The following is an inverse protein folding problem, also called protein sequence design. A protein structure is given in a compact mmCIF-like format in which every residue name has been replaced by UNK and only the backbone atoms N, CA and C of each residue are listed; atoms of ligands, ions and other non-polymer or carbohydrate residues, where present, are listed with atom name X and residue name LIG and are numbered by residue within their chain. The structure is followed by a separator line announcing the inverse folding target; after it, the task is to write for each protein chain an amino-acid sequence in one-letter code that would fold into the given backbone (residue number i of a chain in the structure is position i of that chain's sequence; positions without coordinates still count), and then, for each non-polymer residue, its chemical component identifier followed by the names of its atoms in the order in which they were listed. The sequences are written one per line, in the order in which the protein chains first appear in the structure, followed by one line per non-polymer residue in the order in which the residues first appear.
data_IF_320241810758
#
_entry.id   IF_320241810758
#
_cell.length_a   1.000
_cell.length_b   1.000
_cell.length_c   1.000
_cell.angle_alpha   90.00
_cell.angle_beta   90.00
_cell.angle_gamma   90.00
#
_symmetry.space_group_name_H-M   'P 1'
#
loop_
_entity.id
_entity.type
_entity.pdbx_description
1 polymer ?
#
# COMPACT_ATOMS: atom_id res chain seq x y z
N UNK A 1 7.27 4.09 -15.48
CA UNK A 1 6.30 5.12 -16.03
C UNK A 1 6.62 5.76 -14.47
N UNK A 2 6.62 7.49 -15.38
CA UNK A 2 6.80 8.88 -14.95
C UNK A 2 5.52 9.56 -15.11
N UNK A 3 5.09 10.76 -13.86
CA UNK A 3 3.99 11.56 -14.15
C UNK A 3 4.40 12.47 -15.37
N UNK A 4 3.78 14.03 -15.39
CA UNK A 4 4.05 14.70 -16.72
C UNK A 4 5.03 15.58 -15.99
N UNK A 5 5.54 15.49 -15.05
CA UNK A 5 6.60 16.30 -14.52
C UNK A 5 8.07 15.44 -14.98
N UNK A 6 8.22 14.07 -14.96
CA UNK A 6 9.02 13.38 -15.03
C UNK A 6 9.49 12.28 -13.74
N UNK A 7 8.51 12.56 -12.91
CA UNK A 7 8.68 11.94 -11.78
C UNK A 7 8.62 10.62 -11.14
N UNK A 8 8.92 9.43 -11.18
CA UNK A 8 8.65 8.19 -10.76
C UNK A 8 7.16 8.05 -10.25
N UNK A 9 6.31 7.59 -10.53
CA UNK A 9 4.60 7.48 -9.95
C UNK A 9 4.70 5.64 -9.16
N UNK A 10 4.05 6.07 -7.81
CA UNK A 10 3.27 4.74 -7.43
C UNK A 10 2.44 4.44 -7.39
N UNK A 11 1.51 3.72 -8.14
CA UNK A 11 0.17 3.37 -8.17
C UNK A 11 -0.51 2.79 -6.93
N UNK A 12 -1.43 2.82 -6.55
CA UNK A 12 -1.94 1.77 -5.44
C UNK A 12 -3.43 2.04 -5.79
N UNK A 13 -3.81 1.03 -6.03
CA UNK A 13 -5.02 0.09 -5.73
C UNK A 13 -6.01 -0.74 -5.10
N UNK A 14 -6.44 0.01 -3.93
CA UNK A 14 -7.37 -1.09 -2.91
C UNK A 14 -8.50 -0.75 -2.42
N UNK A 15 -8.97 -0.91 -0.84
CA UNK A 15 -10.63 -0.97 -1.09
C UNK A 15 -10.73 -0.75 0.37
N UNK A 16 -11.04 0.39 1.16
CA UNK A 16 -11.23 0.28 2.83
C UNK A 16 -12.14 -0.99 3.76
N UNK A 17 -12.49 -1.69 2.82
CA UNK A 17 -13.10 -2.91 3.24
C UNK A 17 -12.38 -3.68 3.79
N UNK A 18 -10.97 -4.00 2.93
CA UNK A 18 -10.39 -5.14 2.77
C UNK A 18 -8.79 -5.39 3.48
N UNK A 19 -8.74 -6.23 4.70
CA UNK A 19 -7.70 -6.42 5.62
C UNK A 19 -6.45 -6.25 5.19
N UNK A 20 -6.51 -6.96 4.20
CA UNK A 20 -5.07 -7.19 3.22
C UNK A 20 -4.31 -5.77 2.83
N UNK A 21 -5.47 -4.84 2.51
CA UNK A 21 -5.65 -3.84 2.18
C UNK A 21 -4.68 -2.44 3.38
N UNK A 22 -5.66 -3.30 4.51
CA UNK A 22 -5.08 -2.43 6.30
C UNK A 22 -4.27 -2.59 6.14
N UNK A 23 -3.88 -4.17 6.12
CA UNK A 23 -2.34 -4.62 6.64
C UNK A 23 -1.16 -3.19 5.82
N UNK A 24 -1.16 -3.48 4.27
CA UNK A 24 -0.38 -2.53 3.65
C UNK A 24 -0.09 -1.34 3.63
N UNK A 25 -1.27 -0.84 4.03
CA UNK A 25 -1.17 0.73 4.31
C UNK A 25 -0.55 1.34 5.42
N UNK A 26 -0.01 0.71 6.28
CA UNK A 26 1.13 0.83 7.54
C UNK A 26 2.08 0.75 7.01
N UNK A 27 2.52 0.27 6.19
CA UNK A 27 4.23 -0.01 5.55
C UNK A 27 4.14 1.10 4.72
N UNK A 28 3.11 1.20 3.65
CA UNK A 28 2.88 2.13 2.85
C UNK A 28 3.10 3.58 3.19
N UNK A 29 2.56 3.88 4.30
CA UNK A 29 2.15 5.21 5.09
C UNK A 29 3.72 5.13 5.59
N UNK A 30 4.03 4.26 6.47
CA UNK A 30 5.73 4.64 6.74
C UNK A 30 7.22 4.71 5.45
N UNK A 31 7.11 3.67 4.46
CA UNK A 31 7.76 3.89 3.29
C UNK A 31 7.81 5.36 2.39
N UNK A 32 6.59 5.77 2.21
CA UNK A 32 6.44 6.89 1.87
C UNK A 32 6.33 8.37 2.73
N UNK A 33 6.39 8.33 3.75
CA UNK A 33 6.66 9.19 4.52
C UNK A 33 8.02 9.86 4.58
N UNK A 34 9.39 8.65 4.29
CA UNK A 34 10.35 8.88 3.81
C UNK A 34 10.97 9.31 2.62
N UNK A 35 10.03 9.90 1.46
CA UNK A 35 10.21 10.49 0.71
C UNK A 35 9.00 12.37 0.16
N UNK A 36 8.22 12.03 1.20
CA UNK A 36 7.39 13.60 1.23
C UNK A 36 6.58 13.40 2.34
N UNK A 37 5.25 13.85 2.10
CA UNK A 37 4.48 13.81 3.50
C UNK A 37 3.25 13.93 3.23
N UNK A 38 2.45 13.49 4.01
CA UNK A 38 0.93 13.33 3.64
C UNK A 38 0.24 14.47 4.38
N UNK A 39 -1.05 14.98 3.85
CA UNK A 39 -2.19 15.83 4.56
C UNK A 39 -3.80 14.96 4.28
N UNK A 40 -4.10 14.77 5.85
CA UNK A 40 -5.59 14.80 5.54
C UNK A 40 -5.84 12.91 5.63
N UNK A 41 -4.47 12.36 6.23
CA UNK A 41 -5.41 11.02 6.56
C UNK A 41 -5.78 10.65 7.21
N UNK A 42 -7.32 9.84 7.32
CA UNK A 42 -8.01 9.27 7.97
C UNK A 42 -7.90 8.24 8.63
N UNK A 43 -8.55 7.78 9.70
CA UNK A 43 -8.61 6.22 10.35
C UNK A 43 -9.63 5.91 9.37
N UNK A 44 -9.87 4.42 9.62
CA UNK A 44 -10.53 3.81 9.13
C UNK A 44 -10.51 2.26 9.87
N UNK A 45 -11.55 1.81 9.94
CA UNK A 45 -11.29 0.11 10.09
C UNK A 45 -11.27 -1.19 8.09
N UNK A 46 -10.86 -2.04 8.48
CA UNK A 46 -11.36 -2.92 7.31
C UNK A 46 -12.48 -3.28 7.48
N UNK A 47 -13.18 -4.43 6.50
CA UNK A 47 -14.93 -4.89 7.17
C UNK A 47 -14.81 -5.83 8.51
N UNK A 48 -16.05 -5.68 8.91
CA UNK A 48 -15.94 -6.76 10.11
C UNK A 48 -16.62 -7.70 9.61
N UNK A 49 -16.88 -8.17 8.40
CA UNK A 49 -16.78 -9.46 8.11
C UNK A 49 -16.01 -10.37 7.01
N UNK A 50 -14.59 -9.84 7.34
CA UNK A 50 -13.74 -9.69 6.42
C UNK A 50 -12.77 -10.89 7.65
N UNK A 51 -12.29 -11.99 6.49
CA UNK A 51 -11.10 -12.10 7.77
C UNK A 51 -9.69 -12.02 7.22
N UNK A 52 -8.51 -11.32 7.92
CA UNK A 52 -9.05 -11.35 9.58
C UNK A 52 -9.92 -9.61 9.35
N UNK A 53 -11.12 -9.86 10.56
CA UNK A 53 -11.76 -8.84 10.74
C UNK A 53 -11.39 -7.04 11.45
N UNK A 54 -12.08 -6.33 10.80
CA UNK A 54 -12.20 -5.12 11.58
C UNK A 54 -10.51 -4.57 12.20
N UNK A 55 -10.00 -4.45 10.96
CA UNK A 55 -8.31 -4.37 11.40
C UNK A 55 -8.50 -2.76 11.29
N UNK A 56 -7.53 -1.87 12.30
CA UNK A 56 -7.56 -0.41 12.40
C UNK A 56 -6.23 -0.25 11.43
N UNK A 57 -6.80 1.00 10.60
CA UNK A 57 -5.97 1.39 9.44
C UNK A 57 -5.87 2.72 9.54
N UNK A 58 -6.27 3.75 8.27
CA UNK A 58 -6.00 4.63 7.57
C UNK A 58 -6.63 4.41 6.13
N UNK A 59 -7.22 5.80 5.47
CA UNK A 59 -7.72 5.40 4.23
C UNK A 59 -7.12 6.72 2.84
N UNK A 60 -6.35 6.29 2.54
CA UNK A 60 -5.83 7.37 1.43
C UNK A 60 -7.28 7.85 0.49
N UNK A 61 -8.73 7.65 0.70
CA UNK A 61 -9.25 8.88 0.08
C UNK A 61 -9.73 10.15 0.99
N UNK A 62 -9.32 10.92 0.02
CA UNK A 62 -9.45 12.63 1.26
C UNK A 62 -8.19 12.85 1.14
N UNK A 63 -7.45 12.21 1.20
CA UNK A 63 -5.81 12.37 1.57
C UNK A 63 -4.87 12.75 0.65
N UNK A 64 -3.86 13.98 0.60
CA UNK A 64 -3.28 13.85 -0.16
C UNK A 64 -1.26 13.39 -0.10
N UNK A 65 -0.66 13.65 -1.02
CA UNK A 65 0.50 13.58 -0.65
C UNK A 65 1.29 14.51 -1.47
N UNK A 66 2.65 14.97 -1.10
CA UNK A 66 3.36 15.59 -1.65
C UNK A 66 5.03 15.29 -1.35
N UNK A 67 5.81 15.19 -2.64
CA UNK A 67 7.08 15.01 -2.68
C UNK A 67 7.79 15.83 -3.55
N UNK A 68 8.89 15.75 -3.53
CA UNK A 68 10.49 16.37 -4.61
C UNK A 68 10.54 14.50 -5.41
N UNK A 69 10.25 14.04 -5.02
CA UNK A 69 10.56 12.63 -5.81
C UNK A 69 10.07 11.91 -6.59
N UNK A 70 8.43 11.67 -5.98
CA UNK A 70 7.67 10.78 -7.08
C UNK A 70 6.41 11.13 -6.95
N UNK A 71 5.82 10.76 -7.37
CA UNK A 71 4.04 10.70 -7.69
C UNK A 71 3.51 9.72 -6.43
N UNK A 72 2.47 9.80 -5.68
CA UNK A 72 1.70 8.54 -5.11
C UNK A 72 0.37 8.99 -5.41
N UNK A 73 -0.94 8.09 -6.46
CA UNK A 73 -1.73 8.12 -7.03
C UNK A 73 -2.58 6.82 -5.81
N UNK A 74 -2.80 6.87 -4.75
CA UNK A 74 -3.96 5.97 -4.68
C UNK A 74 -5.25 6.24 -5.02
N UNK A 75 -6.11 4.67 -4.90
CA UNK A 75 -7.91 4.51 -5.10
C UNK A 75 -7.94 3.28 -4.31
N UNK A 76 -9.03 4.08 -3.70
CA UNK A 76 -9.77 3.36 -2.67
C UNK A 76 -10.82 2.92 -3.41
N UNK A 77 -10.78 2.24 -3.56
CA UNK A 77 -12.57 1.35 -4.74
C UNK A 77 -13.65 1.50 -3.83
N UNK A 78 -13.74 1.11 -2.77
CA UNK A 78 -14.81 0.65 -2.13
C UNK A 78 -14.78 1.04 -0.61
N UNK A 79 -16.01 1.61 -0.15
CA UNK A 79 -15.96 1.59 1.71
C UNK A 79 -15.86 0.49 1.79
N UNK A 80 -15.64 0.30 3.23
CA UNK A 80 -15.90 -0.32 4.81
C UNK A 80 -17.57 -1.23 5.05
N UNK A 81 -18.86 -0.24 3.95
CA UNK A 81 -20.08 -0.29 4.22
C UNK A 81 -20.49 -1.40 3.21
N UNK A 82 -21.16 -2.32 4.10
CA UNK A 82 -21.70 -3.28 2.77
C UNK A 82 -23.12 -2.73 1.87
N UNK A 83 -23.34 -3.11 0.91
CA UNK A 83 -24.12 -2.61 -0.25
C UNK A 83 -25.04 -3.78 -0.46
N UNK A 84 -26.22 -3.55 0.35
CA UNK A 84 -27.09 -4.74 0.20
C UNK A 84 -27.76 -5.28 -1.56
N UNK A 85 -27.53 -4.12 -1.96
CA UNK A 85 -28.14 -3.98 -3.70
C UNK A 85 -27.01 -4.94 -4.14
N UNK A 86 -25.78 -5.34 -4.17
CA UNK A 86 -24.65 -5.87 -5.15
C UNK A 86 -24.23 -7.56 -4.10
N UNK A 87 -24.57 -7.12 -3.28
CA UNK A 87 -23.89 -8.15 -2.34
C UNK A 87 -22.54 -8.11 -2.03
N UNK A 88 -21.64 -6.81 -2.08
CA UNK A 88 -20.27 -5.97 -1.82
C UNK A 88 -20.62 -5.00 -0.86
N UNK A 89 -19.82 -4.32 -1.18
CA UNK A 89 -19.37 -2.36 -0.50
C UNK A 89 -19.79 -2.25 -1.57
N UNK A 90 -19.75 -0.28 -1.06
CA UNK A 90 -20.65 0.69 -1.30
C UNK A 90 -19.10 1.18 -2.08
N UNK A 91 -19.15 1.30 -3.72
CA UNK A 91 -18.28 2.02 -4.49
C UNK A 91 -17.65 3.54 -3.45
N UNK A 92 -16.60 3.74 -3.38
CA UNK A 92 -15.90 5.03 -2.82
C UNK A 92 -15.58 5.80 -4.53
N UNK A 93 -14.52 5.04 -5.01
CA UNK A 93 -13.50 6.04 -6.24
C UNK A 93 -13.75 4.79 -7.28
N UNK A 94 -13.41 5.41 -8.39
CA UNK A 94 -13.07 4.35 -9.54
C UNK A 94 -12.27 5.29 -10.41
N UNK A 95 -11.97 3.36 -10.63
CA UNK A 95 -9.72 3.28 -10.88
C UNK A 95 -10.24 4.56 -12.77
N UNK A 96 -9.13 4.93 -12.73
CA UNK A 96 -8.72 6.09 -14.38
C UNK A 96 -8.86 4.65 -15.12
N UNK A 97 -9.28 4.80 -16.77
CA UNK A 97 -8.84 3.63 -17.57
C UNK A 97 -6.93 3.01 -17.65
N UNK A 98 -5.95 4.15 -17.17
CA UNK A 98 -5.08 3.95 -17.11
C UNK A 98 -4.56 2.91 -16.01
N UNK A 99 -5.05 3.54 -14.59
CA UNK A 99 -4.96 2.62 -13.81
C UNK A 99 -5.66 1.02 -13.84
N UNK A 100 -7.02 0.61 -13.96
CA UNK A 100 -7.49 -0.01 -14.79
C UNK A 100 -7.06 -0.75 -16.02
N UNK A 101 -6.24 0.10 -16.61
CA UNK A 101 -5.39 -1.00 -17.78
C UNK A 101 -3.98 -1.56 -16.79
N UNK A 102 -3.29 -0.54 -15.87
CA UNK A 102 -2.04 -1.26 -15.25
C UNK A 102 -2.92 -2.84 -14.05
N UNK A 103 -4.02 -2.72 -13.64
CA UNK A 103 -4.48 -3.76 -12.54
C UNK A 103 -4.57 -5.02 -13.99
N UNK A 104 -5.68 -5.20 -14.92
CA UNK A 104 -5.57 -5.80 -16.04
C UNK A 104 -4.65 -6.43 -16.56
N UNK A 105 -3.44 -5.66 -16.48
CA UNK A 105 -2.30 -6.07 -17.19
C UNK A 105 -1.27 -6.86 -16.58
N UNK A 106 -1.37 -6.61 -15.26
CA UNK A 106 0.12 -6.54 -14.52
C UNK A 106 -0.81 -7.68 -13.09
N UNK A 107 -1.58 -7.47 -12.81
CA UNK A 107 -2.06 -8.74 -12.16
C UNK A 107 -2.83 -9.33 -12.62
N UNK A 108 -2.57 -10.38 -13.30
CA UNK A 108 -2.75 -11.81 -14.53
C UNK A 108 -1.67 -12.34 -15.29
N UNK A 109 -2.30 -13.44 -14.81
CA UNK A 109 -0.61 -14.78 -15.90
C UNK A 109 -0.01 -13.86 -17.30
N UNK A 110 1.32 -13.99 -16.75
CA UNK A 110 2.15 -15.22 -16.20
C UNK A 110 2.57 -13.94 -14.39
N UNK A 111 2.24 -12.41 -14.35
CA UNK A 111 2.68 -12.12 -13.46
C UNK A 111 2.31 -12.55 -12.01
N UNK A 112 1.07 -13.58 -11.86
CA UNK A 112 0.11 -14.40 -11.09
C UNK A 112 -0.19 -15.82 -11.05
N UNK A 113 -0.19 -16.39 -10.32
CA UNK A 113 0.18 -17.89 -10.32
C UNK A 113 -1.24 -18.29 -11.85
N UNK A 114 -2.44 -18.06 -11.18
CA UNK A 114 -3.74 -17.78 -12.20
C UNK A 114 -4.23 -17.04 -12.24
N UNK A 115 -5.53 -17.25 -12.93
CA UNK A 115 -6.65 -16.04 -13.67
C UNK A 115 -7.12 -15.99 -12.36
N UNK A 116 -7.23 -16.54 -11.81
CA UNK A 116 -8.28 -16.98 -10.00
C UNK A 116 -7.95 -15.89 -8.97
N UNK A 117 -6.56 -15.75 -9.30
CA UNK A 117 -5.97 -14.59 -8.27
C UNK A 117 -5.84 -13.33 -9.09
N UNK A 118 -6.30 -13.79 -10.57
CA UNK A 118 -6.27 -11.75 -11.00
C UNK A 118 -7.46 -10.66 -10.49
N UNK A 119 -7.11 -9.04 -10.20
CA UNK A 119 -7.52 -8.53 -9.92
C UNK A 119 -7.26 -8.37 -7.99
N UNK A 120 -6.85 -9.42 -7.47
CA UNK A 120 -6.11 -9.22 -6.36
C UNK A 120 -5.67 -7.91 -5.76
N UNK A 121 -6.72 -6.87 -4.51
CA UNK A 121 -6.09 -6.04 -4.13
C UNK A 121 -5.53 -6.28 -2.34
N UNK A 122 -4.61 -5.48 -1.96
CA UNK A 122 -3.90 -4.19 -2.42
C UNK A 122 -3.14 -4.57 -4.01
N UNK A 123 -3.03 -3.89 -5.08
CA UNK A 123 -2.23 -3.66 -5.75
C UNK A 123 -1.40 -2.57 -5.86
N UNK A 124 -0.03 -2.43 -5.80
CA UNK A 124 0.40 -1.40 -5.90
C UNK A 124 1.69 -1.75 -7.03
N UNK A 125 2.00 -0.44 -8.06
CA UNK A 125 2.91 -0.48 -9.37
C UNK A 125 3.61 0.58 -8.75
N UNK A 126 5.07 -0.13 -8.90
CA UNK A 126 6.07 0.96 -8.49
C UNK A 126 6.54 1.37 -9.89
N UNK A 127 6.50 2.40 -10.75
CA UNK A 127 6.99 3.28 -11.91
C UNK A 127 7.42 2.24 -13.16
N UNK A 128 6.82 1.11 -13.00
CA UNK A 128 7.18 0.00 -14.45
C UNK A 128 8.05 -0.59 -13.90
N UNK A 129 9.03 -0.91 -12.93
CA UNK A 129 9.98 -1.49 -12.11
C UNK A 129 9.07 -2.86 -11.23
N UNK A 130 8.68 -2.84 -10.50
CA UNK A 130 8.19 -3.30 -9.27
C UNK A 130 6.86 -3.44 -9.26
N UNK A 131 6.53 -4.56 -8.87
CA UNK A 131 4.71 -5.03 -8.37
C UNK A 131 5.07 -5.64 -7.00
N UNK A 132 3.62 -5.20 -6.37
CA UNK A 132 3.25 -5.80 -5.34
C UNK A 132 1.57 -6.02 -5.22
N UNK A 133 1.53 -7.46 -5.06
CA UNK A 133 -0.28 -8.03 -4.74
C UNK A 133 -0.09 -8.38 -3.81
N UNK A 134 -1.61 -8.02 -3.35
CA UNK A 134 -1.78 -8.83 -2.14
C UNK A 134 -0.78 -8.29 -0.84
N UNK A 135 -1.36 -8.85 0.11
CA UNK A 135 -0.06 -8.13 1.80
C UNK A 135 1.05 -8.44 2.41
N UNK A 136 1.96 -8.33 1.88
CA UNK A 136 3.53 -8.70 1.98
C UNK A 136 3.78 -9.10 2.90
N UNK A 137 2.40 -9.34 4.60
CA UNK A 137 2.58 -9.63 5.71
C UNK A 137 1.27 -10.20 6.16
N UNK A 138 1.31 -11.23 7.24
CA UNK A 138 0.55 -11.86 7.54
C UNK A 138 -0.92 -10.81 8.15
N UNK A 139 -2.00 -10.26 7.87
CA UNK A 139 -3.02 -9.30 8.26
C UNK A 139 -3.40 -9.55 9.88
N UNK A 140 -3.19 -10.52 9.96
CA UNK A 140 -3.76 -11.17 11.28
C UNK A 140 -3.17 -10.88 13.04
N UNK A 141 -1.71 -10.49 12.34
CA UNK A 141 -1.00 -9.89 13.29
C UNK A 141 -1.61 -8.41 13.48
N UNK A 142 -1.90 -7.85 13.31
CA UNK A 142 -2.88 -6.45 13.57
C UNK A 142 -4.79 -6.72 14.24
N UNK A 143 -4.61 -7.80 14.13
CA UNK A 143 -6.50 -8.51 14.76
C UNK A 143 -6.12 -7.57 16.40
N UNK A 144 -7.26 -7.07 16.38
CA UNK A 144 -7.86 -6.57 17.67
C UNK A 144 -7.06 -5.36 18.38
N UNK A 145 -5.91 -5.04 17.71
CA UNK A 145 -4.92 -3.71 17.97
C UNK A 145 -6.08 -2.50 17.30
N UNK A 146 -5.29 -1.09 18.77
CA UNK A 146 -6.08 0.15 17.92
C UNK A 146 -4.71 0.80 17.05
N UNK A 147 -5.32 2.22 16.43
CA UNK A 147 -3.84 2.62 15.99
C UNK A 147 -3.03 3.29 16.76
N UNK A 148 -3.55 3.47 18.06
CA UNK A 148 -2.43 4.58 18.95
C UNK A 148 -1.70 2.76 19.42
N UNK A 149 -1.95 1.30 19.41
CA UNK A 149 -1.39 0.61 19.73
C UNK A 149 -0.10 0.17 18.65
N UNK A 150 -0.46 -0.09 17.92
CA UNK A 150 0.02 -0.21 16.93
C UNK A 150 1.34 0.65 16.40
N UNK A 151 0.78 2.30 16.17
CA UNK A 151 1.95 3.14 16.56
C UNK A 151 3.37 2.91 17.23
N UNK A 152 2.90 2.13 18.74
CA UNK A 152 3.12 2.73 19.29
C UNK A 152 4.43 1.55 18.97
N UNK A 153 4.15 0.21 18.70
CA UNK A 153 4.72 -0.89 18.50
C UNK A 153 5.74 -0.60 17.14
N UNK A 154 5.35 0.40 16.51
CA UNK A 154 6.48 0.54 15.16
C UNK A 154 7.91 1.14 15.81
N UNK A 155 7.81 1.44 17.38
CA UNK A 155 8.99 2.29 17.63
C UNK A 155 9.42 0.97 18.54
N UNK A 156 8.74 -0.30 18.88
CA UNK A 156 9.46 -1.43 19.48
C UNK A 156 10.51 -2.52 18.52
N UNK A 157 11.62 -2.79 18.51
CA UNK A 157 12.25 -3.44 17.45
C UNK A 157 11.69 -5.17 17.45
N UNK A 158 11.76 -5.20 18.56
CA UNK A 158 11.12 -6.68 19.07
C UNK A 158 9.74 -7.02 19.15
N UNK A 159 9.08 -6.10 18.70
CA UNK A 159 7.45 -6.35 18.37
C UNK A 159 7.07 -7.16 17.11
N UNK A 160 6.41 -8.43 17.07
CA UNK A 160 5.83 -9.02 15.47
C UNK A 160 5.35 -7.38 14.42
N UNK A 161 4.76 -6.56 15.08
CA UNK A 161 3.86 -5.73 14.11
C UNK A 161 4.94 -4.88 13.84
N UNK A 162 6.20 -4.25 14.87
CA UNK A 162 7.26 -3.34 13.95
C UNK A 162 8.20 -4.09 12.91
N UNK A 163 7.92 -5.14 13.18
CA UNK A 163 9.11 -6.47 12.46
C UNK A 163 8.44 -6.60 10.82
N UNK A 164 7.07 -6.79 11.00
CA UNK A 164 5.78 -7.01 9.76
C UNK A 164 6.07 -5.61 9.04
N UNK A 165 5.50 -4.55 9.93
CA UNK A 165 5.05 -2.98 9.46
C UNK A 165 6.65 -2.49 8.82
N UNK A 166 7.58 -2.67 9.29
CA UNK A 166 8.72 -1.95 9.22
C UNK A 166 9.82 -2.72 8.15
N UNK A 167 9.87 -4.20 8.25
CA UNK A 167 10.18 -4.66 7.57
C UNK A 167 9.99 -4.78 5.93
N UNK A 168 8.26 -4.45 5.81
CA UNK A 168 7.94 -4.28 4.73
C UNK A 168 8.42 -3.35 3.80
N UNK A 169 7.89 -1.61 4.78
CA UNK A 169 8.33 -0.57 4.39
C UNK A 169 9.76 -0.25 4.44
N UNK A 170 10.50 -1.54 4.91
CA UNK A 170 12.01 -1.10 3.94
C UNK A 170 12.28 -1.75 2.65
N UNK A 171 11.58 -2.66 2.39
CA UNK A 171 11.35 -3.43 0.70
C UNK A 171 10.95 -2.10 -0.17
N UNK A 172 9.29 -1.54 0.43
CA UNK A 172 8.78 -0.38 -0.33
C UNK A 172 9.90 0.65 -0.52
N UNK A 173 10.66 1.09 0.60
CA UNK A 173 11.42 1.95 0.37
C UNK A 173 12.92 1.56 -0.73
N UNK A 174 13.71 0.70 -0.49
CA UNK A 174 14.05 0.17 -1.94
C UNK A 174 13.64 0.06 -3.01
N UNK A 175 12.62 -0.49 -3.37
CA UNK A 175 11.96 -0.29 -4.49
C UNK A 175 11.88 1.42 -4.85
N UNK A 176 11.20 2.44 -4.22
CA UNK A 176 11.39 3.89 -4.45
C UNK A 176 12.70 4.42 -4.60
N UNK A 177 13.80 3.87 -3.97
CA UNK A 177 14.90 4.31 -3.84
C UNK A 177 15.74 3.64 -5.51
N UNK A 178 15.16 2.63 -5.53
CA UNK A 178 15.63 2.46 -6.98
C UNK A 178 15.25 3.08 -8.24
N UNK A 179 13.92 3.37 -8.31
CA UNK A 179 13.28 4.37 -8.96
C UNK A 179 13.40 6.20 -8.81
N UNK A 180 14.08 6.44 -7.97
CA UNK A 180 14.62 7.62 -8.16
C UNK A 180 16.05 8.10 -7.37
N UNK A 181 16.81 6.85 -8.13
CA UNK A 181 18.16 7.19 -8.56
C UNK A 181 18.90 7.24 -7.09
N UNK A 182 18.57 6.40 -5.96
CA UNK A 182 18.91 6.54 -4.82
C UNK A 182 19.22 7.93 -4.06
N UNK A 183 17.80 8.75 -3.97
CA UNK A 183 17.09 9.89 -3.63
C UNK A 183 15.98 9.85 -2.78
N UNK A 184 15.95 10.70 -1.56
CA UNK A 184 17.14 11.23 -1.00
C UNK A 184 18.13 10.26 -0.25
N UNK A 185 19.59 10.66 -0.11
CA UNK A 185 20.01 9.75 0.38
C UNK A 185 19.38 9.58 2.32
N UNK A 186 19.04 10.31 2.91
CA UNK A 186 18.53 10.02 3.86
C UNK A 186 17.51 8.83 4.24
N UNK A 187 16.91 8.51 3.27
CA UNK A 187 16.05 7.46 3.05
C UNK A 187 16.61 6.37 2.10
N UNK A 188 17.37 6.48 1.10
CA UNK A 188 18.27 5.02 1.15
C UNK A 188 19.61 4.94 1.20
N UNK A 189 19.63 4.82 2.62
CA UNK A 189 20.52 4.57 3.08
C UNK A 189 21.34 3.02 2.70
N UNK A 190 22.91 3.05 3.19
CA UNK A 190 23.10 1.18 2.31
C UNK A 190 22.35 0.61 2.76
N UNK A 191 22.09 0.58 3.98
CA UNK A 191 21.23 -0.70 4.38
C UNK A 191 19.93 -0.97 3.56
N UNK A 192 19.40 0.31 3.57
CA UNK A 192 17.89 0.21 2.37
C UNK A 192 18.44 -0.43 1.00
N UNK A 193 19.59 -0.10 0.30
CA UNK A 193 20.35 -0.52 -0.80
C UNK A 193 20.52 -1.54 -1.08
N UNK A 194 21.07 -2.45 0.09
CA UNK A 194 21.38 -3.67 -0.14
C UNK A 194 19.65 -5.03 -0.23
N UNK A 195 18.59 -4.02 0.09
CA UNK A 195 17.35 -4.25 -0.03
C UNK A 195 17.23 -4.99 -1.71
N UNK A 196 17.51 -3.54 -2.40
CA UNK A 196 16.90 -3.80 -4.04
C UNK A 196 18.04 -5.08 -4.70
N UNK A 197 19.07 -5.98 -3.72
CA UNK A 197 18.92 -7.32 -4.69
C UNK A 197 17.97 -8.48 -4.33
N UNK A 198 17.09 -8.08 -2.98
CA UNK A 198 15.96 -9.38 -3.28
C UNK A 198 14.68 -8.93 -3.93
N UNK A 199 14.62 -7.51 -4.40
CA UNK A 199 13.56 -7.15 -4.93
C UNK A 199 12.85 -7.72 -6.20
#
# INVERSE_FOLDING_TARGET
MVDKSGKPRVVYLGAEYCPYCAAERWSMIVALSRFGTFSGLSTVHSSTTDTPSNISTFTFHGSSYTSKYLTFTPVEMETNIPDSSTGGYTTLQTPTKEQQALLTKWDAPPYVASADQAGAIPFIYFGGKYLSIGASYDATILSGLKWDQIASDLNNPDSPVAKAINGTANHITAAICKMTGNQPASACTATVQSLEKSL
#
